data_IF_553624677039
#
_entry.id   IF_553624677039
#
_cell.length_a   1.000
_cell.length_b   1.000
_cell.length_c   1.000
_cell.angle_alpha   90.00
_cell.angle_beta   90.00
_cell.angle_gamma   90.00
#
_symmetry.space_group_name_H-M   'P 1'
#
loop_
_entity.id
_entity.type
_entity.pdbx_description
1 polymer ?
#
# COMPACT_ATOMS: atom_id res chain seq x y z
N UNK A 1 -24.48 -7.32 46.61
CA UNK A 1 -23.33 -6.10 47.27
C UNK A 1 -22.02 -6.48 46.44
N UNK A 2 -21.96 -6.12 45.00
CA UNK A 2 -20.96 -6.68 44.44
C UNK A 2 -19.30 -5.93 44.31
N UNK A 3 -18.38 -6.04 44.94
CA UNK A 3 -17.32 -5.64 44.68
C UNK A 3 -17.07 -5.37 42.82
N UNK A 4 -16.15 -4.30 42.43
CA UNK A 4 -15.96 -4.43 41.13
C UNK A 4 -14.67 -4.82 40.92
N UNK A 5 -14.60 -6.02 40.30
CA UNK A 5 -13.09 -6.69 39.94
C UNK A 5 -12.49 -5.79 38.84
N UNK A 6 -11.40 -5.20 39.04
CA UNK A 6 -10.77 -4.21 38.18
C UNK A 6 -10.06 -5.47 37.64
N UNK A 7 -10.17 -5.86 36.41
CA UNK A 7 -8.83 -7.01 35.61
C UNK A 7 -7.90 -5.89 34.92
N UNK A 8 -6.99 -6.02 34.99
CA UNK A 8 -5.61 -4.79 34.36
C UNK A 8 -5.76 -5.19 32.72
N UNK A 9 -5.92 -4.47 31.89
CA UNK A 9 -5.86 -3.91 30.45
C UNK A 9 -4.40 -4.58 30.31
N UNK A 10 -4.02 -5.93 29.99
CA UNK A 10 -2.65 -6.44 29.14
C UNK A 10 -2.42 -5.11 28.56
N UNK A 11 -1.08 -4.38 28.86
CA UNK A 11 -0.36 -3.51 27.62
C UNK A 11 -0.55 -4.38 26.10
N UNK A 12 -0.83 -3.85 25.40
CA UNK A 12 -0.53 -4.15 24.04
C UNK A 12 0.52 -4.84 23.90
N UNK A 13 1.00 -6.06 23.33
CA UNK A 13 2.08 -6.60 22.59
C UNK A 13 1.92 -5.08 21.13
N UNK A 14 3.12 -4.70 21.19
CA UNK A 14 3.37 -3.87 19.81
C UNK A 14 3.06 -4.51 18.98
N UNK A 15 2.22 -3.93 18.07
CA UNK A 15 1.56 -4.78 16.86
C UNK A 15 2.60 -5.04 15.99
N UNK A 16 3.13 -6.11 15.84
CA UNK A 16 4.46 -6.10 15.10
C UNK A 16 3.99 -5.90 13.31
N UNK A 17 4.48 -4.77 13.08
CA UNK A 17 4.49 -4.60 11.78
C UNK A 17 4.02 -5.69 10.40
N UNK A 18 3.21 -5.94 9.66
CA UNK A 18 2.87 -6.62 8.70
C UNK A 18 3.47 -5.89 7.32
N UNK A 19 3.84 -6.92 6.52
CA UNK A 19 4.02 -6.56 4.99
C UNK A 19 3.18 -5.38 4.42
N UNK A 20 2.04 -5.53 4.91
CA UNK A 20 1.49 -4.31 4.20
C UNK A 20 1.76 -2.78 4.65
N UNK A 21 1.93 -3.18 6.12
CA UNK A 21 2.00 -1.72 6.49
C UNK A 21 3.14 -1.10 5.79
N UNK A 22 4.22 -1.94 5.85
CA UNK A 22 5.77 -1.50 5.06
C UNK A 22 5.66 -1.42 3.28
N UNK A 23 4.57 -2.27 2.54
CA UNK A 23 4.05 -1.68 1.31
C UNK A 23 3.65 -0.27 1.32
N UNK A 24 2.43 -0.51 1.56
CA UNK A 24 1.66 0.87 2.05
C UNK A 24 2.41 2.58 2.18
N UNK A 25 3.01 2.27 3.33
CA UNK A 25 3.96 3.51 3.70
C UNK A 25 5.09 3.77 2.04
N UNK A 26 5.57 2.65 1.75
CA UNK A 26 6.45 2.76 0.51
C UNK A 26 5.65 3.19 -0.45
N UNK A 27 5.03 2.72 -0.87
CA UNK A 27 3.79 3.30 -1.98
C UNK A 27 3.37 5.21 -2.03
N UNK A 28 2.92 5.05 -0.63
CA UNK A 28 2.94 6.42 -0.15
C UNK A 28 3.96 7.67 -0.81
N UNK A 29 5.06 7.57 0.10
CA UNK A 29 6.76 7.82 0.07
C UNK A 29 7.21 7.52 -1.90
N UNK A 30 6.80 6.79 -2.95
CA UNK A 30 6.91 6.70 -3.75
C UNK A 30 5.73 7.56 -4.68
N UNK A 31 4.58 7.83 -4.51
CA UNK A 31 3.35 8.75 -4.80
C UNK A 31 3.94 10.21 -4.56
N UNK A 32 4.03 10.96 -3.54
CA UNK A 32 4.79 12.11 -2.76
C UNK A 32 5.93 12.61 -3.50
N UNK A 33 7.24 11.62 -3.27
CA UNK A 33 8.02 12.06 -3.29
C UNK A 33 9.24 11.42 -4.16
N UNK A 34 8.48 10.18 -5.19
CA UNK A 34 9.29 9.45 -6.26
C UNK A 34 10.02 8.23 -5.77
N UNK A 35 10.92 7.99 -6.46
CA UNK A 35 11.79 6.19 -6.09
C UNK A 35 12.43 6.78 -5.35
N UNK A 36 13.36 7.58 -5.14
CA UNK A 36 14.33 8.05 -4.55
C UNK A 36 14.17 8.57 -2.76
N UNK A 37 13.01 8.80 -2.64
CA UNK A 37 12.43 8.98 -1.22
C UNK A 37 12.82 7.06 -0.86
N UNK A 38 12.13 6.65 -1.25
CA UNK A 38 11.81 5.27 -0.76
C UNK A 38 13.19 4.78 -0.24
N UNK A 39 13.49 4.82 1.04
CA UNK A 39 15.26 4.22 1.53
C UNK A 39 14.81 3.61 3.11
N UNK A 40 15.46 2.68 3.54
CA UNK A 40 15.55 1.75 4.20
C UNK A 40 15.29 2.66 5.26
N UNK A 41 16.49 3.78 5.87
CA UNK A 41 16.35 4.37 7.05
C UNK A 41 15.25 5.20 7.30
N UNK A 42 14.24 5.90 5.82
CA UNK A 42 13.36 6.92 6.17
C UNK A 42 12.19 5.83 6.51
N UNK A 43 12.21 5.02 5.67
CA UNK A 43 10.69 3.98 6.07
C UNK A 43 10.66 3.56 7.85
N UNK A 44 11.95 3.16 8.13
CA UNK A 44 12.14 2.72 9.71
C UNK A 44 11.62 4.03 10.34
N UNK A 45 12.27 5.29 9.90
CA UNK A 45 11.75 6.47 10.33
C UNK A 45 10.16 6.87 10.89
N UNK A 46 9.94 6.87 9.85
CA UNK A 46 8.58 6.72 9.39
C UNK A 46 7.31 5.45 10.49
N UNK A 47 7.51 4.65 9.85
CA UNK A 47 7.25 3.59 10.38
C UNK A 47 7.85 3.54 12.22
N UNK A 48 8.14 4.02 12.93
CA UNK A 48 9.00 3.76 14.34
C UNK A 48 9.52 2.99 14.44
N UNK A 49 10.26 2.31 13.67
CA UNK A 49 11.21 0.92 13.95
C UNK A 49 12.35 0.81 13.71
N UNK A 50 13.44 -0.30 13.82
CA UNK A 50 14.25 -0.39 13.84
C UNK A 50 14.48 -1.44 12.49
N UNK A 51 16.07 -1.03 11.85
CA UNK A 51 16.52 -1.49 10.92
C UNK A 51 16.57 -3.16 10.59
N UNK A 52 16.74 -3.84 12.18
CA UNK A 52 16.29 -5.10 12.53
C UNK A 52 14.96 -5.44 12.11
N UNK A 53 14.06 -4.38 12.03
CA UNK A 53 12.48 -4.95 12.04
C UNK A 53 12.41 -5.01 10.70
N UNK A 54 12.81 -4.17 9.59
CA UNK A 54 12.86 -4.61 8.29
C UNK A 54 13.40 -5.69 7.54
N UNK A 55 15.18 -6.21 8.24
CA UNK A 55 15.45 -7.34 7.47
C UNK A 55 14.47 -8.50 7.89
N UNK A 56 13.64 -8.38 8.95
CA UNK A 56 12.70 -9.57 9.01
C UNK A 56 11.24 -9.60 8.04
N UNK A 57 11.61 -8.50 7.36
CA UNK A 57 10.06 -8.82 5.99
C UNK A 57 10.77 -8.66 4.80
N UNK A 58 12.08 -8.70 4.62
CA UNK A 58 12.93 -7.81 3.29
C UNK A 58 14.05 -7.73 3.51
N UNK A 59 14.70 -8.95 2.18
CA UNK A 59 16.18 -9.32 1.97
C UNK A 59 17.16 -7.68 2.39
N UNK A 60 15.90 -6.64 1.17
CA UNK A 60 16.92 -5.58 0.30
C UNK A 60 15.78 -4.57 0.57
N UNK A 61 16.20 -3.53 -0.45
CA UNK A 61 14.83 -2.43 -0.72
C UNK A 61 14.42 -2.88 -2.40
N UNK A 62 15.41 -3.53 -2.97
CA UNK A 62 14.35 -4.21 -4.46
C UNK A 62 13.35 -5.31 -4.20
N UNK A 63 13.52 -6.34 -3.13
CA UNK A 63 12.57 -7.68 -2.57
C UNK A 63 11.14 -6.25 -2.01
N UNK A 64 11.89 -4.87 -1.24
CA UNK A 64 10.17 -4.09 -0.83
C UNK A 64 9.54 -3.58 -2.32
N UNK A 65 10.33 -2.90 -3.14
CA UNK A 65 9.92 -2.39 -4.23
C UNK A 65 9.07 -3.63 -5.41
N UNK A 66 9.33 -4.66 -5.31
CA UNK A 66 8.82 -5.90 -5.82
C UNK A 66 7.71 -6.26 -5.25
N UNK A 67 7.16 -6.19 -3.79
CA UNK A 67 6.21 -6.27 -3.25
C UNK A 67 5.37 -5.39 -2.77
N UNK A 68 5.96 -3.93 -3.23
CA UNK A 68 5.02 -2.65 -3.36
C UNK A 68 4.61 -2.56 -4.83
N UNK A 69 5.13 -3.10 -6.29
CA UNK A 69 4.72 -3.47 -7.36
C UNK A 69 3.81 -4.52 -7.37
N UNK A 70 3.75 -5.39 -6.75
CA UNK A 70 2.38 -6.71 -6.69
C UNK A 70 1.89 -6.41 -6.00
N UNK A 71 1.68 -6.02 -5.26
CA UNK A 71 0.61 -5.06 -4.24
C UNK A 71 -0.36 -3.93 -5.17
N UNK A 72 0.18 -3.20 -5.71
CA UNK A 72 -0.52 -2.45 -6.89
C UNK A 72 -1.17 -3.18 -7.66
N UNK A 73 -0.55 -4.43 -8.26
CA UNK A 73 -1.27 -5.46 -9.48
C UNK A 73 -2.03 -5.88 -8.96
N UNK A 74 -2.16 -6.69 -7.76
CA UNK A 74 -3.65 -7.34 -7.14
C UNK A 74 -4.25 -6.24 -6.95
N UNK A 75 -4.52 -4.78 -6.77
CA UNK A 75 -5.16 -4.10 -6.01
C UNK A 75 -6.07 -3.64 -7.71
N UNK A 76 -5.16 -3.74 -8.84
CA UNK A 76 -5.37 -3.26 -10.02
C UNK A 76 -6.12 -4.30 -10.66
N UNK A 77 -5.78 -6.00 -10.49
CA UNK A 77 -6.81 -6.60 -10.74
C UNK A 77 -8.48 -7.25 -10.48
N UNK A 78 -8.08 -6.16 -8.75
CA UNK A 78 -9.82 -6.37 -8.47
C UNK A 78 -10.43 -5.52 -8.63
N UNK A 79 -9.75 -3.96 -9.10
CA UNK A 79 -10.38 -3.08 -9.41
C UNK A 79 -11.24 -3.26 -10.76
N UNK A 80 -10.16 -4.06 -12.16
CA UNK A 80 -10.75 -4.86 -13.06
C UNK A 80 -12.02 -5.87 -12.97
N UNK A 81 -11.92 -6.33 -12.11
CA UNK A 81 -13.09 -7.86 -12.18
C UNK A 81 -14.21 -6.68 -11.43
N UNK A 82 -14.28 -5.72 -10.30
CA UNK A 82 -15.24 -5.18 -9.99
C UNK A 82 -15.66 -4.51 -11.40
N UNK A 83 -15.06 -3.88 -12.43
CA UNK A 83 -15.74 -3.29 -13.50
C UNK A 83 -16.20 -4.38 -14.70
N UNK A 84 -15.60 -5.08 -14.82
CA UNK A 84 -16.05 -6.60 -15.56
C UNK A 84 -17.65 -6.90 -14.80
N UNK A 85 -17.36 -7.03 -13.64
CA UNK A 85 -19.16 -7.29 -12.87
C UNK A 85 -20.32 -6.63 -13.27
N UNK A 86 -19.78 -4.87 -13.66
CA UNK A 86 -20.48 -3.82 -14.26
C UNK A 86 -21.38 -4.24 -16.12
N UNK A 87 -20.81 -5.32 -16.24
CA UNK A 87 -21.68 -5.40 -17.74
C UNK A 87 -23.17 -5.84 -17.91
N UNK A 88 -24.07 -5.72 -16.82
CA UNK A 88 -25.51 -5.39 -16.84
C UNK A 88 -26.04 -4.53 -16.75
N UNK A 89 -25.35 -3.22 -16.18
CA UNK A 89 -25.40 -1.85 -16.18
C UNK A 89 -26.10 -1.78 -17.89
N UNK A 90 -26.85 -0.68 -17.66
CA UNK A 90 -27.15 0.36 -18.84
C UNK A 90 -26.01 0.70 -19.51
N UNK A 91 -25.66 1.13 -20.63
CA UNK A 91 -24.07 1.58 -20.68
C UNK A 91 -23.59 3.01 -20.39
N UNK A 92 -24.97 4.15 -19.89
CA UNK A 92 -25.00 5.42 -19.38
C UNK A 92 -24.52 5.21 -18.32
N UNK A 93 -24.97 3.91 -17.29
CA UNK A 93 -24.68 3.64 -15.82
C UNK A 93 -23.24 3.20 -15.79
N UNK A 94 -23.32 2.24 -16.52
CA UNK A 94 -21.66 1.47 -16.61
C UNK A 94 -21.05 2.34 -17.01
N UNK A 95 -20.72 3.52 -17.54
CA UNK A 95 -19.62 4.50 -18.07
C UNK A 95 -19.60 5.32 -17.07
N UNK A 96 -20.36 6.06 -16.63
CA UNK A 96 -20.85 6.75 -14.88
C UNK A 96 -20.23 5.85 -14.05
N UNK A 97 -20.27 4.76 -13.33
CA UNK A 97 -19.55 4.13 -12.44
C UNK A 97 -18.18 4.04 -12.70
N UNK A 98 -17.79 3.46 -13.92
CA UNK A 98 -16.68 2.80 -14.31
C UNK A 98 -15.75 4.11 -14.25
N UNK A 99 -16.00 5.66 -14.14
CA UNK A 99 -15.73 6.72 -14.27
C UNK A 99 -15.36 7.71 -12.68
N UNK A 100 -16.36 7.22 -12.31
CA UNK A 100 -16.20 7.07 -10.72
C UNK A 100 -14.93 6.55 -9.83
N UNK A 101 -14.86 5.12 -10.58
CA UNK A 101 -13.74 3.75 -10.30
C UNK A 101 -11.98 4.08 -10.31
N UNK A 102 -12.27 4.90 -12.03
CA UNK A 102 -11.11 5.07 -12.45
C UNK A 102 -10.42 6.29 -12.42
N UNK A 103 -11.11 7.65 -12.20
CA UNK A 103 -10.45 8.74 -12.34
C UNK A 103 -10.56 9.43 -11.02
N UNK A 104 -10.10 9.01 -10.32
CA UNK A 104 -9.55 9.11 -8.78
C UNK A 104 -8.10 10.06 -9.05
N UNK A 105 -7.78 10.98 -7.95
CA UNK A 105 -6.58 11.60 -8.16
C UNK A 105 -4.88 10.49 -7.76
N UNK A 106 -5.61 10.20 -6.99
CA UNK A 106 -4.92 8.12 -5.97
C UNK A 106 -3.79 7.59 -7.20
N UNK A 107 -5.37 7.17 -8.34
CA UNK A 107 -4.83 6.05 -9.40
C UNK A 107 -3.90 6.67 -10.28
N UNK A 108 -4.24 8.20 -10.45
CA UNK A 108 -3.26 8.69 -11.49
C UNK A 108 -1.52 9.22 -10.72
N UNK A 109 -1.52 9.53 -9.50
CA UNK A 109 0.07 9.56 -8.69
C UNK A 109 0.31 8.11 -8.71
N UNK A 110 -0.05 7.19 -8.37
CA UNK A 110 0.33 5.67 -8.48
C UNK A 110 0.91 5.57 -9.54
N UNK A 111 0.12 5.65 -10.84
CA UNK A 111 0.60 5.01 -12.31
C UNK A 111 1.69 6.03 -12.94
N UNK A 112 1.78 7.28 -12.19
CA UNK A 112 2.57 8.07 -12.63
C UNK A 112 4.19 7.23 -11.49
N UNK A 113 3.58 7.39 -10.86
CA UNK A 113 5.47 7.26 -9.89
C UNK A 113 5.74 5.39 -10.28
N UNK A 114 5.05 4.93 -10.60
CA UNK A 114 5.32 3.28 -11.08
C UNK A 114 5.69 3.42 -12.42
N UNK A 115 5.56 4.72 -13.50
CA UNK A 115 6.04 4.53 -14.50
C UNK A 115 7.36 5.23 -14.59
N UNK A 116 7.38 6.36 -13.72
CA UNK A 116 8.37 7.24 -13.17
C UNK A 116 9.53 6.17 -13.07
N UNK A 117 9.11 4.95 -11.88
CA UNK A 117 10.33 4.14 -11.29
C UNK A 117 10.77 2.83 -12.11
N UNK A 118 9.91 2.58 -13.51
CA UNK A 118 9.79 1.60 -13.92
C UNK A 118 11.07 2.22 -15.29
N UNK A 119 10.85 3.09 -15.83
CA UNK A 119 11.75 4.18 -16.73
C UNK A 119 13.34 4.35 -15.76
N UNK A 120 13.40 4.11 -14.66
CA UNK A 120 14.88 4.70 -13.90
C UNK A 120 15.54 3.11 -13.08
N UNK A 121 14.33 2.11 -13.33
CA UNK A 121 15.01 0.85 -13.30
C UNK A 121 15.24 0.35 -14.58
N UNK A 122 16.92 0.42 -14.94
CA UNK A 122 17.47 -0.42 -15.98
C UNK A 122 18.00 -1.88 -15.69
N UNK A 123 16.58 -2.74 -15.87
CA UNK A 123 16.79 -4.19 -15.82
C UNK A 123 16.94 -4.59 -16.73
#
# INVERSE_FOLDING_TARGET
MTEPSTTPRGRGQAARLSLDDWTERALALLMDEGVGAVKISRLCRELDVTKGSFYWHFSDLDALQEAVAERWCTQTRELLQQLAGLSDLPPAERLRSMTMRLVDDRSWSVERALRDWARTDAK
#
